data_IF_010706613988
#
_entry.id   IF_010706613988
#
_cell.length_a   1.000
_cell.length_b   1.000
_cell.length_c   1.000
_cell.angle_alpha   90.00
_cell.angle_beta   90.00
_cell.angle_gamma   90.00
#
_symmetry.space_group_name_H-M   'P 1'
#
loop_
_entity.id
_entity.type
_entity.pdbx_description
1 polymer ?
#
# COMPACT_ATOMS: atom_id res chain seq x y z
N UNK A 1 -2.05 31.87 -8.81
CA UNK A 1 -1.64 31.20 -7.77
C UNK A 1 -2.75 30.49 -7.58
N UNK A 2 -4.18 31.11 -7.54
CA UNK A 2 -5.00 29.90 -7.58
C UNK A 2 -5.05 28.38 -8.37
N UNK A 3 -4.55 28.32 -9.36
CA UNK A 3 -4.38 27.38 -10.46
C UNK A 3 -3.26 26.15 -9.80
N UNK A 4 -2.45 26.39 -8.91
CA UNK A 4 -1.11 26.01 -8.33
C UNK A 4 -1.71 25.25 -6.81
N UNK A 5 -2.52 25.88 -6.40
CA UNK A 5 -3.12 25.56 -4.71
C UNK A 5 -4.34 24.11 -5.42
N UNK A 6 -4.81 24.59 -6.82
CA UNK A 6 -6.11 23.54 -7.11
C UNK A 6 -5.11 22.57 -7.64
N UNK A 7 -4.27 22.37 -8.48
CA UNK A 7 -3.26 21.57 -8.86
C UNK A 7 -2.70 20.73 -7.12
N UNK A 8 -2.34 21.32 -6.28
CA UNK A 8 -1.71 20.69 -5.10
C UNK A 8 -2.72 19.83 -4.75
N UNK A 9 -4.04 20.70 -4.60
CA UNK A 9 -4.82 19.91 -3.85
C UNK A 9 -5.41 18.31 -4.76
N UNK A 10 -5.61 18.39 -6.00
CA UNK A 10 -5.61 17.48 -6.70
C UNK A 10 -5.07 16.47 -6.85
N UNK A 11 -3.56 16.87 -6.56
CA UNK A 11 -2.38 15.85 -6.56
C UNK A 11 -2.16 15.08 -4.91
N UNK A 12 -2.86 15.59 -3.78
CA UNK A 12 -3.35 15.03 -2.68
C UNK A 12 -4.27 14.04 -2.69
N UNK A 13 -5.14 14.27 -2.86
CA UNK A 13 -6.63 13.46 -3.90
C UNK A 13 -5.93 12.01 -4.36
N UNK A 14 -5.16 12.50 -5.62
CA UNK A 14 -4.16 10.96 -6.04
C UNK A 14 -4.10 10.23 -5.28
N UNK A 15 -2.47 10.61 -4.49
CA UNK A 15 -2.06 10.20 -3.64
C UNK A 15 -2.84 9.46 -2.72
N UNK A 16 -4.15 10.41 -2.22
CA UNK A 16 -5.06 9.17 -1.08
C UNK A 16 -5.46 8.45 -1.98
N UNK A 17 -6.00 8.46 -2.85
CA UNK A 17 -6.15 6.89 -3.91
C UNK A 17 -5.79 5.81 -3.78
N UNK A 18 -3.55 6.57 -4.16
CA UNK A 18 -2.70 5.67 -4.23
C UNK A 18 -2.63 4.77 -3.09
N UNK A 19 -2.55 5.21 -2.10
CA UNK A 19 -2.79 4.77 -0.69
C UNK A 19 -3.74 3.84 -0.49
N UNK A 20 -5.36 4.46 -0.41
CA UNK A 20 -6.51 3.34 -0.23
C UNK A 20 -6.04 2.17 -1.03
N UNK A 21 -5.82 2.39 -2.73
CA UNK A 21 -5.68 1.54 -3.80
C UNK A 21 -4.14 0.64 -2.94
N UNK A 22 -3.10 0.27 -2.34
CA UNK A 22 -2.19 -0.25 -1.68
C UNK A 22 -2.78 -0.99 -0.47
N UNK A 23 -3.92 -0.41 0.13
CA UNK A 23 -4.31 -0.98 1.35
C UNK A 23 -5.38 -2.02 1.09
N UNK A 24 -6.45 -1.78 -0.25
CA UNK A 24 -6.64 -2.84 -0.81
C UNK A 24 -6.37 -3.81 -1.48
N UNK A 25 -5.18 -3.68 -2.08
CA UNK A 25 -4.28 -4.72 -2.86
C UNK A 25 -3.88 -5.83 -1.59
N UNK A 26 -3.07 -5.08 -0.35
CA UNK A 26 -2.51 -5.94 0.73
C UNK A 26 -4.39 -6.66 1.68
N UNK A 27 -5.16 -5.85 1.41
CA UNK A 27 -6.41 -6.65 1.84
C UNK A 27 -6.50 -7.88 0.98
N UNK A 28 -6.15 -7.55 -0.05
CA UNK A 28 -6.15 -9.26 -1.44
C UNK A 28 -5.32 -10.03 -1.02
N UNK A 29 -4.16 -9.82 -0.49
CA UNK A 29 -3.42 -10.46 -0.31
C UNK A 29 -3.17 -11.41 0.44
N UNK A 30 -3.78 -10.81 1.86
CA UNK A 30 -3.73 -11.32 3.00
C UNK A 30 -5.28 -12.91 2.39
N UNK A 31 -6.81 -12.15 1.79
CA UNK A 31 -7.15 -13.02 1.13
C UNK A 31 -6.78 -14.29 0.53
N UNK A 32 -5.82 -14.12 -0.51
CA UNK A 32 -4.82 -15.13 -1.42
C UNK A 32 -3.80 -16.06 -0.19
N UNK A 33 -4.12 -15.54 0.74
CA UNK A 33 -2.75 -16.28 2.00
C UNK A 33 -3.86 -16.95 2.66
N UNK A 34 -4.87 -16.71 2.69
CA UNK A 34 -5.96 -17.81 3.75
C UNK A 34 -6.09 -18.24 2.29
N UNK A 35 -6.65 -18.19 1.49
CA UNK A 35 -7.01 -19.08 0.10
C UNK A 35 -5.40 -20.13 -0.10
N UNK A 36 -4.16 -19.69 -0.08
CA UNK A 36 -3.55 -20.86 -0.19
C UNK A 36 -2.93 -22.02 0.81
N UNK A 37 -3.35 -21.49 2.29
CA UNK A 37 -3.05 -21.95 3.51
C UNK A 37 -4.30 -22.89 3.81
N UNK A 38 -5.66 -22.53 3.24
CA UNK A 38 -6.74 -23.54 3.10
C UNK A 38 -6.63 -24.51 2.23
N UNK A 39 -5.54 -25.03 1.26
CA UNK A 39 -4.76 -26.11 1.03
C UNK A 39 -4.05 -26.99 1.09
N UNK A 40 -3.42 -26.62 2.27
CA UNK A 40 -2.52 -26.88 3.39
C UNK A 40 -2.96 -28.64 3.73
N UNK A 41 -4.56 -28.26 4.75
CA UNK A 41 -5.12 -29.31 5.57
C UNK A 41 -5.36 -30.71 4.49
N UNK A 42 -5.26 -30.53 3.09
CA UNK A 42 -5.59 -31.28 2.29
C UNK A 42 -4.30 -32.02 2.11
N UNK A 43 -3.73 -31.54 1.45
CA UNK A 43 -1.91 -31.81 1.44
C UNK A 43 -1.15 -32.88 2.34
N UNK A 44 -1.67 -32.30 3.48
CA UNK A 44 -1.43 -33.45 5.22
C UNK A 44 -1.68 -34.32 5.20
N UNK A 45 -3.31 -33.79 4.84
CA UNK A 45 -4.15 -35.35 4.66
C UNK A 45 -3.70 -36.58 3.73
N UNK A 46 -3.47 -36.07 2.50
CA UNK A 46 -3.08 -36.82 1.78
C UNK A 46 -1.37 -37.17 1.74
N UNK A 47 -0.52 -36.91 2.12
CA UNK A 47 0.79 -36.63 2.88
C UNK A 47 0.75 -37.60 4.27
N UNK A 48 -0.10 -37.94 5.26
CA UNK A 48 -0.79 -38.98 6.36
C UNK A 48 -1.07 -40.02 5.57
N UNK A 49 -2.50 -39.74 4.82
CA UNK A 49 -2.46 -41.20 4.07
C UNK A 49 -1.75 -42.33 3.31
N UNK A 50 -0.65 -41.61 2.51
CA UNK A 50 0.36 -42.33 1.89
C UNK A 50 1.75 -42.17 3.05
N UNK A 51 2.24 -41.79 3.92
CA UNK A 51 2.88 -42.22 5.23
C UNK A 51 2.19 -43.70 5.58
N UNK A 52 1.05 -43.78 6.23
CA UNK A 52 0.57 -44.78 6.58
C UNK A 52 0.53 -46.30 5.65
N UNK A 53 -0.31 -46.03 4.28
CA UNK A 53 -0.32 -46.86 3.42
C UNK A 53 1.45 -47.55 3.06
N UNK A 54 2.63 -46.71 3.00
CA UNK A 54 3.98 -46.96 3.05
C UNK A 54 4.03 -48.37 4.29
N UNK A 55 3.72 -47.74 5.32
CA UNK A 55 4.04 -48.66 6.84
C UNK A 55 3.17 -50.15 6.17
N UNK A 56 2.14 -49.94 5.58
CA UNK A 56 1.36 -51.57 5.11
C UNK A 56 1.80 -51.95 4.01
N UNK A 57 3.40 -51.42 3.31
CA UNK A 57 3.39 -51.75 2.15
C UNK A 57 2.78 -51.96 0.72
N UNK A 58 1.71 -51.10 1.28
CA UNK A 58 0.79 -51.04 -0.14
C UNK A 58 0.36 -49.90 -1.03
N UNK A 59 1.38 -48.75 -0.58
CA UNK A 59 1.93 -47.41 -1.09
C UNK A 59 2.83 -48.06 -1.98
N UNK A 60 3.56 -47.12 -3.18
CA UNK A 60 4.64 -47.28 -4.19
C UNK A 60 5.56 -45.78 -2.96
N UNK A 61 6.98 -46.02 -3.07
CA UNK A 61 7.56 -44.73 -2.49
C UNK A 61 7.51 -43.35 -3.27
N UNK A 62 7.37 -43.43 -4.92
CA UNK A 62 6.75 -42.50 -5.60
C UNK A 62 5.91 -41.80 -5.18
N UNK A 63 4.92 -42.46 -4.48
CA UNK A 63 3.34 -41.63 -4.28
C UNK A 63 3.75 -40.99 -2.86
N UNK A 64 4.14 -41.81 -2.00
CA UNK A 64 5.12 -40.77 -1.06
C UNK A 64 5.96 -39.14 -1.05
N UNK A 65 6.77 -39.83 -1.78
CA UNK A 65 7.44 -39.02 -2.35
C UNK A 65 6.91 -37.63 -2.80
N UNK A 66 5.96 -37.83 -3.87
CA UNK A 66 5.24 -37.09 -4.46
C UNK A 66 4.64 -36.41 -3.46
N UNK A 67 3.26 -37.31 -3.05
CA UNK A 67 3.09 -36.07 -1.32
C UNK A 67 3.70 -35.37 -0.47
N UNK A 68 4.96 -35.51 0.01
CA UNK A 68 5.78 -35.20 0.35
C UNK A 68 6.42 -33.45 0.05
N UNK A 69 6.83 -34.11 -1.38
CA UNK A 69 6.80 -32.71 -2.41
C UNK A 69 5.44 -31.51 -2.59
N UNK A 70 4.37 -32.32 -2.49
CA UNK A 70 3.06 -31.25 -2.47
C UNK A 70 2.60 -30.70 -1.80
N UNK A 71 3.32 -31.04 -0.57
CA UNK A 71 2.97 -30.22 0.85
C UNK A 71 4.16 -29.72 1.47
N UNK A 72 5.46 -29.77 0.14
CA UNK A 72 6.01 -28.62 1.20
C UNK A 72 5.89 -27.67 0.10
N UNK A 73 5.63 -27.86 -1.25
CA UNK A 73 5.52 -27.24 -2.24
C UNK A 73 4.11 -25.75 -1.84
N UNK A 74 3.20 -26.60 -1.13
CA UNK A 74 2.15 -25.57 -0.50
C UNK A 74 2.17 -24.82 0.48
N UNK A 75 2.93 -25.24 1.20
CA UNK A 75 3.48 -24.34 2.90
C UNK A 75 4.44 -23.32 1.35
N UNK A 76 5.76 -23.64 0.93
CA UNK A 76 6.31 -22.85 0.33
C UNK A 76 5.51 -21.29 -0.33
N UNK A 77 4.65 -22.00 -1.07
CA UNK A 77 3.80 -20.63 -1.73
C UNK A 77 3.20 -20.08 -0.69
N UNK A 78 2.79 -20.30 0.44
CA UNK A 78 2.00 -19.62 1.35
C UNK A 78 3.51 -18.54 2.43
N UNK A 79 4.40 -19.41 2.23
CA UNK A 79 5.60 -18.39 2.95
C UNK A 79 5.75 -17.18 1.57
N UNK A 80 5.88 -17.37 0.55
CA UNK A 80 6.14 -16.72 -0.32
C UNK A 80 4.81 -15.32 -0.06
N UNK A 81 3.54 -15.93 -0.09
CA UNK A 81 2.51 -15.20 -0.47
C UNK A 81 2.26 -14.18 0.80
N UNK A 82 2.78 -14.62 2.28
CA UNK A 82 3.07 -13.84 2.92
C UNK A 82 4.40 -12.75 3.18
N UNK A 83 5.32 -13.00 2.64
CA UNK A 83 6.27 -11.98 2.31
C UNK A 83 5.81 -11.55 1.21
N UNK A 84 5.34 -10.94 0.18
CA UNK A 84 4.80 -10.72 -0.62
C UNK A 84 3.46 -9.32 0.25
N UNK A 85 2.90 -10.11 0.89
CA UNK A 85 2.14 -9.20 1.88
C UNK A 85 3.00 -8.02 2.30
N UNK A 86 4.00 -8.85 3.57
CA UNK A 86 4.93 -8.12 4.52
C UNK A 86 5.33 -6.80 3.41
N UNK A 87 6.26 -7.09 2.36
CA UNK A 87 6.65 -5.88 1.31
C UNK A 87 5.32 -4.98 0.84
N UNK A 88 3.96 -5.76 0.94
CA UNK A 88 3.62 -4.32 0.42
C UNK A 88 2.96 -3.63 2.12
N UNK A 89 2.98 -4.07 2.92
CA UNK A 89 2.99 -3.76 4.33
C UNK A 89 3.84 -2.73 4.61
N UNK A 90 5.27 -2.74 4.07
CA UNK A 90 6.31 -1.91 4.23
C UNK A 90 6.04 -0.59 3.82
N UNK A 91 5.64 -0.70 2.19
CA UNK A 91 5.87 -0.03 1.27
C UNK A 91 4.48 0.98 1.68
N UNK A 92 3.43 0.55 2.86
CA UNK A 92 2.47 1.33 3.41
C UNK A 92 3.35 2.45 4.17
N UNK A 93 4.33 1.65 4.83
CA UNK A 93 4.56 2.44 6.35
C UNK A 93 4.72 1.63 7.52
N UNK A 94 4.92 0.16 7.37
CA UNK A 94 4.71 -0.53 8.14
C UNK A 94 2.99 -1.14 8.84
N UNK A 95 2.28 -0.02 8.35
CA UNK A 95 1.07 -0.45 9.40
C UNK A 95 -0.46 0.47 8.05
N UNK A 96 -1.21 -0.92 7.69
CA UNK A 96 -1.57 -0.84 6.52
C UNK A 96 -3.39 -0.69 6.87
N UNK A 97 -3.51 -0.62 8.48
CA UNK A 97 -4.82 -0.13 9.15
C UNK A 97 -4.51 1.31 9.43
N UNK A 98 -3.21 2.27 9.53
CA UNK A 98 -3.14 3.64 9.65
C UNK A 98 -3.92 4.86 8.72
N UNK A 99 -4.97 5.90 9.63
CA UNK A 99 -5.63 6.61 8.76
C UNK A 99 -4.65 6.77 7.26
N UNK A 100 -4.81 7.33 6.07
CA UNK A 100 -4.19 7.72 4.81
C UNK A 100 -4.03 8.86 5.35
N UNK A 101 -4.13 9.59 6.30
CA UNK A 101 -3.33 11.32 6.27
C UNK A 101 -2.20 11.44 7.19
N UNK A 102 -1.92 9.93 7.88
CA UNK A 102 -0.69 9.73 8.32
C UNK A 102 0.49 8.76 7.88
N UNK A 103 0.46 8.22 6.66
CA UNK A 103 0.98 8.57 5.40
C UNK A 103 1.98 9.11 5.41
N UNK A 104 3.37 8.44 5.06
CA UNK A 104 4.44 9.77 4.54
C UNK A 104 4.00 10.29 3.09
N UNK A 105 3.78 9.77 2.21
CA UNK A 105 3.47 9.91 0.76
C UNK A 105 2.13 11.05 0.84
N UNK A 106 1.10 10.86 2.13
CA UNK A 106 0.31 12.05 2.30
C UNK A 106 0.67 13.19 2.81
N UNK A 107 1.16 13.12 3.70
CA UNK A 107 2.16 14.12 4.43
C UNK A 107 2.75 15.37 3.54
N UNK A 108 3.90 14.47 2.61
CA UNK A 108 4.95 14.87 1.45
C UNK A 108 3.59 15.93 0.60
N UNK A 109 2.33 15.53 0.06
CA UNK A 109 1.56 16.10 -1.00
C UNK A 109 0.61 17.16 0.12
N UNK A 110 0.50 16.65 1.06
CA UNK A 110 0.03 18.01 2.33
C UNK A 110 1.00 19.02 2.30
N UNK A 111 2.26 18.45 2.34
CA UNK A 111 3.32 20.10 2.41
C UNK A 111 3.45 20.93 1.06
N UNK A 112 2.97 20.07 -0.03
CA UNK A 112 3.19 20.72 -1.14
C UNK A 112 1.82 21.55 -1.72
N UNK A 113 0.40 20.95 -0.65
CA UNK A 113 -0.79 22.02 -0.93
C UNK A 113 -0.15 23.16 0.16
N UNK A 114 0.22 23.19 1.21
CA UNK A 114 0.36 24.38 2.34
C UNK A 114 1.12 25.33 1.67
N UNK A 115 2.01 24.67 1.28
CA UNK A 115 3.34 25.72 0.52
C UNK A 115 2.62 26.59 -0.78
N UNK A 116 1.80 25.18 -1.99
CA UNK A 116 1.05 26.58 -2.35
C UNK A 116 -0.27 27.46 -1.89
N UNK A 117 -0.75 27.21 -1.00
CA UNK A 117 -1.43 27.82 -0.38
C UNK A 117 -0.96 29.42 0.35
N UNK A 118 0.47 29.23 1.28
CA UNK A 118 1.74 30.13 1.24
C UNK A 118 1.77 31.12 0.29
N UNK A 119 2.49 30.29 -0.77
CA UNK A 119 2.34 31.35 -1.90
C UNK A 119 1.14 32.10 -2.60
N UNK A 120 -0.24 31.31 -2.75
CA UNK A 120 -1.42 32.49 -2.87
C UNK A 120 -1.82 33.24 -2.30
N UNK A 121 -1.23 33.19 -0.61
CA UNK A 121 -1.94 34.38 0.46
C UNK A 121 -0.66 35.48 0.15
N UNK A 122 0.67 35.00 0.25
CA UNK A 122 2.02 35.93 -0.25
C UNK A 122 1.64 36.76 -1.60
N UNK A 123 0.79 36.41 -2.67
CA UNK A 123 0.22 36.75 -3.95
C UNK A 123 -0.74 37.89 -4.16
N UNK A 124 -1.54 37.75 -2.44
CA UNK A 124 -2.32 38.76 -1.95
C UNK A 124 -1.56 39.91 -1.48
N UNK A 125 -1.17 40.59 -2.01
CA UNK A 125 -0.71 42.07 -1.17
C UNK A 125 -1.89 43.16 -0.43
N UNK A 126 -1.83 42.75 0.73
CA UNK A 126 -3.21 42.98 1.84
C UNK A 126 -1.90 44.03 2.77
N UNK A 127 -2.71 45.35 2.57
CA UNK A 127 -1.99 46.61 2.94
C UNK A 127 -2.45 46.38 4.51
N UNK A 128 -0.59 46.49 5.11
CA UNK A 128 -1.38 45.83 6.82
C UNK A 128 -1.50 46.98 7.74
N UNK A 129 -1.80 48.73 7.43
CA UNK A 129 -2.77 49.13 7.88
C UNK A 129 -3.28 50.53 7.01
N UNK A 130 -4.30 51.16 7.56
CA UNK A 130 -5.21 52.20 6.96
C UNK A 130 -4.02 53.19 6.50
N UNK A 131 -3.73 53.60 5.57
CA UNK A 131 -2.80 54.85 4.74
C UNK A 131 -3.14 55.10 3.40
N UNK A 132 -2.82 56.18 3.24
CA UNK A 132 -2.33 56.71 1.78
C UNK A 132 -1.47 56.38 1.20
N UNK A 133 -1.44 55.67 -0.03
CA UNK A 133 -0.21 55.19 -0.29
C UNK A 133 0.18 56.52 -1.34
N UNK A 134 1.17 57.23 -0.83
CA UNK A 134 2.22 58.11 -1.56
C UNK A 134 2.85 58.39 -2.19
N UNK A 135 3.03 57.03 -3.12
CA UNK A 135 4.03 56.96 -4.25
C UNK A 135 3.51 55.26 -5.43
N UNK A 136 3.14 56.13 -6.13
CA UNK A 136 2.48 55.39 -7.56
C UNK A 136 4.23 55.79 -8.57
N UNK A 137 4.48 55.26 -8.97
CA UNK A 137 5.50 55.56 -9.89
C UNK A 137 4.51 55.90 -11.49
N UNK A 138 4.95 56.89 -11.87
CA UNK A 138 4.68 57.63 -12.82
C UNK A 138 4.40 56.06 -14.43
N UNK A 139 3.73 55.54 -14.68
CA UNK A 139 3.39 55.11 -15.94
C UNK A 139 3.45 55.95 -17.09
N UNK A 140 4.27 56.87 -17.33
CA UNK A 140 4.57 57.65 -18.60
C UNK A 140 4.65 56.94 -20.19
N UNK A 141 3.35 56.84 -20.95
CA UNK A 141 3.34 56.59 -22.16
C UNK A 141 4.18 55.61 -22.88
#
# INVERSE_FOLDING_TARGET
>A
FETALAGAKAQLGTVRNQVLTLQASYQQSLASIDQVEADIPYYESAFQRQQDLLKTSTASKATFDSAQHDLIAARQKVTVAKAQAQAMLAQLGGDAGQPVEQNPFYLQAQSAVDDAQRNLNDSVVKAPFDGIVTNVDALQV
#
